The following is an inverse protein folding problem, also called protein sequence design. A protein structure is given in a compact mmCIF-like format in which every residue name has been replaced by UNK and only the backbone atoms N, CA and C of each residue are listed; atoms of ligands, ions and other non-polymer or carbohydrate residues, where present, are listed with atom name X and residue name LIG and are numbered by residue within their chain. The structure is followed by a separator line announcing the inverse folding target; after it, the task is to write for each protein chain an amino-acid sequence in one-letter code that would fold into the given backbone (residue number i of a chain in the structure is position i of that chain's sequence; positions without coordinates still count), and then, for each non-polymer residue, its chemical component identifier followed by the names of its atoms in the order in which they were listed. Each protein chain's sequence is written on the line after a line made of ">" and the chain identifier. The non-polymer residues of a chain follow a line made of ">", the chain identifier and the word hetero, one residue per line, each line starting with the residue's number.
data_IF_115833937737
#
_entry.id   IF_115833937737
#
_cell.length_a   1.000
_cell.length_b   1.000
_cell.length_c   1.000
_cell.angle_alpha   90.00
_cell.angle_beta   90.00
_cell.angle_gamma   90.00
#
_symmetry.space_group_name_H-M   'P 1'
#
loop_
_entity.id
_entity.type
_entity.pdbx_description
1 polymer ?
#
# COMPACT_ATOMS: atom_id res chain seq x y z
N UNK A 1 -7.82 -19.68 -14.98
CA UNK A 1 -7.32 -19.10 -13.96
C UNK A 1 -7.58 -19.68 -12.99
N UNK A 2 -6.54 -19.88 -12.22
CA UNK A 2 -6.10 -20.54 -10.66
C UNK A 2 -6.71 -19.64 -9.94
N UNK A 3 -7.44 -20.13 -8.73
CA UNK A 3 -8.44 -20.01 -7.50
C UNK A 3 -6.83 -19.10 -7.05
N UNK A 4 -7.43 -17.92 -6.13
CA UNK A 4 -7.09 -17.07 -5.32
C UNK A 4 -6.75 -17.43 -4.26
N UNK A 5 -5.62 -18.94 -4.31
CA UNK A 5 -5.56 -20.03 -3.00
C UNK A 5 -4.23 -20.12 -2.66
N UNK A 6 -3.28 -19.00 -2.98
CA UNK A 6 -1.98 -19.19 -2.58
C UNK A 6 -1.32 -18.84 -1.38
N UNK A 7 -2.56 -17.97 -0.46
CA UNK A 7 -2.09 -18.03 1.19
C UNK A 7 -2.76 -18.35 2.27
N UNK A 8 -2.49 -19.35 3.16
CA UNK A 8 -3.27 -19.93 4.14
C UNK A 8 -4.21 -18.85 5.31
N UNK A 9 -5.20 -18.93 5.32
CA UNK A 9 -6.33 -18.84 6.31
C UNK A 9 -5.87 -18.24 7.63
N UNK A 10 -4.81 -19.01 8.44
CA UNK A 10 -4.23 -18.48 9.42
C UNK A 10 -3.04 -17.32 9.34
N UNK A 11 -2.70 -17.54 8.19
CA UNK A 11 -1.65 -16.38 7.92
C UNK A 11 -2.28 -14.92 7.71
N UNK A 12 -3.45 -15.17 6.70
CA UNK A 12 -3.96 -14.49 6.42
C UNK A 12 -4.91 -13.38 7.46
N UNK A 13 -5.46 -14.05 8.74
CA UNK A 13 -5.87 -13.57 9.99
C UNK A 13 -5.23 -12.82 10.63
N UNK A 14 -3.72 -13.64 10.61
CA UNK A 14 -2.37 -12.66 11.60
C UNK A 14 -2.42 -10.93 10.69
N UNK A 15 -1.89 -11.38 9.86
CA UNK A 15 -2.17 -9.93 9.16
C UNK A 15 -3.22 -8.62 9.14
N UNK A 16 -5.01 -9.33 9.22
CA UNK A 16 -5.81 -8.82 8.94
C UNK A 16 -6.31 -7.66 9.48
N UNK A 17 -5.69 -7.46 10.86
CA UNK A 17 -5.24 -5.97 11.52
C UNK A 17 -4.91 -4.94 10.89
N UNK A 18 -3.80 -5.18 9.76
CA UNK A 18 -2.95 -4.20 9.20
C UNK A 18 -3.52 -3.77 7.89
N UNK A 19 -4.19 -4.42 7.10
CA UNK A 19 -4.77 -4.92 6.24
C UNK A 19 -6.08 -4.51 6.19
N UNK A 20 -6.91 -4.13 6.89
CA UNK A 20 -7.97 -4.05 6.83
C UNK A 20 -8.45 -3.01 6.23
N UNK A 21 -9.02 -2.30 5.39
CA UNK A 21 -10.41 -1.54 4.67
C UNK A 21 -10.94 -0.81 5.22
N UNK A 22 -11.01 -0.63 6.42
CA UNK A 22 -11.63 0.39 7.50
C UNK A 22 -10.60 0.92 7.71
N UNK A 23 -9.40 1.00 7.80
CA UNK A 23 -7.95 2.04 8.15
C UNK A 23 -7.88 2.86 6.93
N UNK A 24 -8.57 2.72 5.80
CA UNK A 24 -8.27 3.32 4.76
C UNK A 24 -9.24 5.06 4.76
N UNK A 25 -9.05 5.70 3.99
CA UNK A 25 -9.98 7.14 4.52
C UNK A 25 -11.45 6.77 3.90
N UNK A 26 -12.42 7.27 4.35
CA UNK A 26 -13.54 7.39 3.89
C UNK A 26 -14.30 7.14 2.97
N UNK A 27 -13.43 8.06 1.67
CA UNK A 27 -13.74 7.90 0.32
C UNK A 27 -13.18 7.13 -0.14
N UNK A 28 -11.96 6.28 0.00
CA UNK A 28 -11.67 4.96 -0.58
C UNK A 28 -12.21 3.90 0.21
N UNK A 29 -12.81 3.71 1.14
CA UNK A 29 -13.67 2.68 1.76
C UNK A 29 -14.97 2.61 0.35
N UNK A 30 -14.93 1.20 0.09
CA UNK A 30 -15.69 1.00 -1.02
C UNK A 30 -17.03 0.09 -0.06
N UNK A 31 -17.90 0.91 0.04
CA UNK A 31 -19.20 0.73 0.40
C UNK A 31 -19.47 -1.05 0.41
N UNK A 32 -19.51 -1.58 1.33
CA UNK A 32 -20.13 -2.95 1.75
C UNK A 32 -21.31 -3.37 0.38
N UNK A 33 -21.97 -2.64 -0.03
CA UNK A 33 -23.12 -2.73 -1.02
C UNK A 33 -22.47 -2.86 -2.39
N UNK A 34 -21.45 -2.12 -2.66
CA UNK A 34 -21.49 -2.22 -4.05
C UNK A 34 -20.27 -3.31 -3.98
N UNK A 35 -19.60 -3.60 -3.07
CA UNK A 35 -19.14 -5.02 -2.55
C UNK A 35 -19.40 -5.95 -3.42
N UNK A 36 -20.85 -5.99 -2.97
CA UNK A 36 -21.90 -6.99 -3.09
C UNK A 36 -22.31 -7.22 -4.62
N UNK A 37 -22.08 -6.45 -5.81
CA UNK A 37 -22.22 -6.86 -7.25
C UNK A 37 -21.22 -7.23 -8.20
N UNK A 38 -19.93 -7.80 -7.26
CA UNK A 38 -18.95 -7.98 -8.19
C UNK A 38 -17.74 -9.02 -6.54
N UNK A 39 -18.27 -9.62 -5.60
CA UNK A 39 -17.59 -10.62 -4.75
C UNK A 39 -17.00 -9.90 -4.19
N UNK A 40 -17.26 -9.71 -2.19
CA UNK A 40 -16.66 -9.66 -1.52
C UNK A 40 -14.73 -10.43 -1.66
N UNK A 41 -13.72 -9.57 -0.83
CA UNK A 41 -12.80 -10.30 -0.85
C UNK A 41 -12.82 -11.62 0.13
N UNK A 42 -13.72 -11.35 1.14
CA UNK A 42 -14.16 -12.63 1.95
C UNK A 42 -14.88 -13.44 1.24
N UNK A 43 -15.65 -13.38 -0.19
CA UNK A 43 -16.54 -13.74 -0.81
C UNK A 43 -15.97 -14.81 -1.84
N UNK A 44 -14.99 -13.74 -2.71
CA UNK A 44 -13.84 -14.69 -3.72
C UNK A 44 -13.30 -15.68 -3.01
N UNK A 45 -12.41 -15.05 -2.05
CA UNK A 45 -11.99 -16.51 -0.76
C UNK A 45 -13.27 -17.64 -0.13
N UNK A 46 -14.49 -17.76 -0.88
CA UNK A 46 -15.61 -18.98 -0.34
C UNK A 46 -14.97 -20.16 -0.16
N UNK A 47 -13.37 -20.38 -0.38
CA UNK A 47 -12.79 -21.85 -0.06
C UNK A 47 -11.94 -21.50 0.66
N UNK A 48 -12.52 -21.13 1.40
CA UNK A 48 -11.28 -20.60 3.26
C UNK A 48 -10.66 -21.43 3.64
N UNK A 49 -10.41 -23.03 2.97
CA UNK A 49 -10.36 -24.28 3.77
C UNK A 49 -9.01 -24.90 3.04
N UNK A 50 -9.18 -24.49 1.25
CA UNK A 50 -8.42 -25.02 0.65
C UNK A 50 -6.99 -23.75 0.05
N UNK A 51 -5.73 -24.21 0.29
CA UNK A 51 -5.10 -22.93 -0.19
C UNK A 51 -3.97 -24.45 -0.75
N UNK A 52 -3.00 -23.65 -1.70
CA UNK A 52 -1.96 -24.31 -2.14
C UNK A 52 -0.61 -24.43 -0.95
N UNK A 53 -0.62 -25.78 -0.19
CA UNK A 53 0.45 -25.65 1.17
C UNK A 53 1.99 -25.45 0.16
N UNK A 54 2.13 -26.46 -1.16
CA UNK A 54 3.47 -26.42 -1.72
C UNK A 54 3.79 -24.66 -1.82
N UNK A 55 3.11 -24.24 -2.84
CA UNK A 55 2.90 -22.26 -3.24
C UNK A 55 3.06 -21.67 -1.91
N UNK A 56 2.24 -21.95 -1.09
CA UNK A 56 2.47 -21.18 0.35
C UNK A 56 3.53 -20.76 1.00
N UNK A 57 4.41 -22.16 1.07
CA UNK A 57 5.54 -22.19 1.33
C UNK A 57 6.91 -21.82 0.76
N UNK A 58 6.68 -21.58 -0.29
CA UNK A 58 7.99 -21.05 -1.34
C UNK A 58 7.65 -19.46 -1.24
N UNK A 59 6.52 -19.01 -1.00
CA UNK A 59 6.61 -17.26 -1.35
C UNK A 59 5.75 -17.10 0.29
N UNK A 60 6.27 -17.48 1.44
CA UNK A 60 6.10 -17.07 2.30
C UNK A 60 7.10 -16.56 3.20
N UNK A 61 7.81 -16.71 3.34
CA UNK A 61 9.30 -16.03 3.79
C UNK A 61 9.19 -14.19 3.13
N UNK A 62 9.19 -14.79 1.27
CA UNK A 62 9.27 -13.57 0.22
C UNK A 62 7.89 -12.35 1.17
N UNK A 63 7.17 -13.16 0.97
CA UNK A 63 5.49 -11.71 1.83
C UNK A 63 6.03 -11.45 2.87
N UNK A 64 6.60 -11.92 3.71
CA UNK A 64 6.66 -11.49 5.26
C UNK A 64 7.97 -10.46 5.49
N UNK A 65 8.77 -10.65 4.29
CA UNK A 65 9.87 -9.80 4.58
C UNK A 65 9.65 -8.64 4.09
N UNK A 66 10.59 -8.11 5.42
CA UNK A 66 10.55 -6.44 5.27
C UNK A 66 10.76 -5.21 4.65
N UNK A 67 12.18 -5.99 4.03
CA UNK A 67 13.05 -5.36 3.14
C UNK A 67 12.42 -5.61 1.53
N UNK A 68 11.22 -6.26 1.06
CA UNK A 68 10.18 -6.33 0.04
C UNK A 68 8.97 -5.79 0.48
N UNK A 69 8.17 -6.03 1.44
CA UNK A 69 6.75 -5.64 1.84
C UNK A 69 6.90 -4.90 2.85
N UNK A 70 7.54 -3.36 3.02
CA UNK A 70 7.40 -3.06 4.51
C UNK A 70 6.05 -2.87 5.38
N UNK A 71 5.19 -2.93 4.83
CA UNK A 71 3.58 -3.14 5.62
C UNK A 71 3.66 -3.96 6.39
N UNK A 72 4.40 -5.37 6.10
CA UNK A 72 4.30 -6.51 7.10
C UNK A 72 5.62 -6.45 8.19
N UNK A 73 6.25 -5.14 7.94
CA UNK A 73 7.25 -5.22 9.01
C UNK A 73 6.48 -4.86 10.51
N UNK A 74 7.59 -5.80 11.27
CA UNK A 74 6.88 -5.97 12.74
C UNK A 74 7.01 -4.79 13.70
N UNK A 75 7.72 -3.81 13.14
CA UNK A 75 8.02 -2.33 14.23
C UNK A 75 7.94 -1.40 12.78
N UNK A 76 7.59 -0.33 12.90
CA UNK A 76 7.60 1.29 11.87
C UNK A 76 8.20 2.29 13.33
N UNK A 77 8.30 2.03 14.81
CA UNK A 77 8.61 3.32 15.40
C UNK A 77 9.92 4.24 15.29
N UNK A 78 10.91 3.51 14.74
CA UNK A 78 12.06 3.59 14.49
C UNK A 78 12.60 4.40 13.10
N UNK A 79 11.49 5.04 12.49
CA UNK A 79 11.39 5.82 11.33
C UNK A 79 11.56 7.10 11.23
N UNK A 80 12.79 7.59 10.43
CA UNK A 80 12.80 8.74 10.58
C UNK A 80 10.96 9.47 9.84
N UNK A 81 10.83 11.02 9.91
CA UNK A 81 10.09 11.50 9.46
C UNK A 81 9.45 11.06 7.91
N UNK A 82 8.36 10.61 7.68
CA UNK A 82 8.03 10.15 6.35
C UNK A 82 6.98 10.58 5.40
N UNK A 83 7.54 10.94 3.96
CA UNK A 83 6.36 11.36 3.14
C UNK A 83 5.91 10.23 2.49
N UNK A 84 4.55 9.55 1.92
CA UNK A 84 4.30 8.84 1.46
C UNK A 84 3.25 9.71 0.36
N UNK A 85 3.79 8.92 -1.11
CA UNK A 85 2.84 9.83 -1.89
C UNK A 85 2.07 8.47 -2.84
N UNK A 86 1.14 8.76 -3.18
CA UNK A 86 0.64 7.90 -3.82
C UNK A 86 -0.77 8.47 -5.00
N UNK A 87 -1.05 7.34 -6.16
CA UNK A 87 -1.91 8.04 -7.00
C UNK A 87 -3.11 7.67 -6.67
N UNK A 88 -4.42 8.48 -7.36
CA UNK A 88 -5.69 8.41 -6.62
C UNK A 88 -6.12 7.00 -7.55
N UNK A 89 -6.14 6.55 -8.79
CA UNK A 89 -6.17 5.33 -9.73
C UNK A 89 -4.93 4.85 -9.81
N UNK A 90 -3.99 4.39 -8.49
CA UNK A 90 -3.19 3.22 -8.28
C UNK A 90 -3.19 1.60 -7.91
N UNK A 91 -2.90 1.21 -8.25
CA UNK A 91 -3.12 -0.41 -7.95
C UNK A 91 -2.29 -0.83 -6.12
N UNK A 92 -1.59 0.17 -5.92
CA UNK A 92 -0.68 0.08 -4.66
C UNK A 92 -1.24 1.26 -4.09
N UNK A 93 -2.31 1.93 -4.05
CA UNK A 93 -2.80 3.02 -3.58
C UNK A 93 -3.14 2.61 -2.05
N UNK A 94 -3.59 1.97 -2.12
CA UNK A 94 -4.14 0.72 -0.44
C UNK A 94 -3.41 0.29 0.40
N UNK A 95 -1.81 -0.12 0.19
CA UNK A 95 -1.46 -0.37 0.78
C UNK A 95 -0.20 0.77 1.00
N UNK A 96 0.07 1.72 -0.02
CA UNK A 96 0.37 2.56 0.65
C UNK A 96 0.02 3.78 1.55
N UNK A 97 -1.52 3.73 1.48
CA UNK A 97 -2.24 4.17 2.40
C UNK A 97 -2.14 3.37 4.19
N UNK A 98 -1.96 2.21 4.08
CA UNK A 98 -2.31 1.77 4.93
C UNK A 98 -0.86 1.42 5.93
N UNK A 99 -0.10 1.70 4.64
CA UNK A 99 1.76 1.92 5.30
C UNK A 99 1.72 3.15 6.17
N UNK A 100 1.17 4.25 5.68
CA UNK A 100 1.20 5.36 6.12
C UNK A 100 0.19 5.12 7.61
N UNK A 101 -0.71 5.03 7.40
CA UNK A 101 -1.36 4.93 8.56
C UNK A 101 -0.66 3.90 9.95
N UNK A 102 -0.16 2.63 9.61
CA UNK A 102 0.84 1.94 10.62
C UNK A 102 1.75 3.05 10.82
N UNK A 103 2.48 3.73 10.09
CA UNK A 103 3.73 4.61 10.72
C UNK A 103 3.04 5.84 11.67
N UNK A 104 2.22 6.26 11.18
CA UNK A 104 1.29 7.43 12.19
C UNK A 104 0.92 6.66 13.28
N UNK A 105 0.43 5.30 13.69
CA UNK A 105 0.02 4.67 14.69
C UNK A 105 0.97 4.39 15.62
N UNK A 106 2.56 4.29 14.96
CA UNK A 106 3.59 3.85 15.35
C UNK A 106 4.18 5.05 15.82
N UNK A 107 3.81 6.09 15.78
CA UNK A 107 4.89 7.45 16.42
C UNK A 107 5.02 8.10 15.69
N UNK A 108 5.45 7.65 14.08
CA UNK A 108 6.55 8.27 13.18
C UNK A 108 5.88 9.60 12.51
N UNK A 109 6.96 10.73 12.52
CA UNK A 109 5.90 11.65 11.45
C UNK A 109 5.45 11.45 10.28
N UNK A 110 4.23 11.53 9.83
CA UNK A 110 4.24 10.88 8.42
C UNK A 110 3.25 11.99 7.95
N UNK A 111 3.39 12.35 6.94
CA UNK A 111 3.10 13.20 5.99
C UNK A 111 2.54 11.99 4.99
N UNK A 112 1.32 12.64 3.97
CA UNK A 112 0.19 11.74 3.16
C UNK A 112 -0.06 12.72 1.93
N UNK A 113 0.41 12.28 0.56
CA UNK A 113 0.25 12.99 -0.77
C UNK A 113 -0.56 11.86 -1.79
N UNK A 114 -2.01 12.18 -1.79
CA UNK A 114 -2.60 11.62 -3.04
C UNK A 114 -3.05 12.65 -3.86
N UNK A 115 -3.77 13.67 -3.86
CA UNK A 115 -4.63 14.51 -4.63
C UNK A 115 -3.61 14.61 -5.80
N UNK A 116 -3.96 14.40 -6.97
CA UNK A 116 -2.86 14.80 -8.37
C UNK A 116 -1.70 14.12 -8.24
N UNK A 117 -1.51 12.94 -7.01
CA UNK A 117 -0.46 12.20 -7.40
C UNK A 117 0.12 11.71 -8.22
N UNK A 118 1.35 11.53 -8.55
CA UNK A 118 2.39 11.23 -9.70
C UNK A 118 1.87 9.64 -9.60
N UNK A 119 2.01 8.65 -10.59
CA UNK A 119 2.21 7.20 -10.97
C UNK A 119 3.55 7.12 -10.49
N UNK A 120 4.39 7.10 -9.95
CA UNK A 120 5.87 6.77 -10.28
C UNK A 120 6.73 6.13 -10.24
N UNK A 121 5.89 4.59 -10.82
CA UNK A 121 6.35 3.43 -10.77
C UNK A 121 6.82 3.07 -12.55
N UNK A 122 6.25 4.40 -13.39
CA UNK A 122 6.52 4.56 -14.80
C UNK A 122 7.44 5.44 -14.75
N UNK A 123 7.47 6.24 -14.74
CA UNK A 123 8.61 7.43 -15.49
C UNK A 123 9.90 7.68 -14.48
N UNK A 124 9.80 7.28 -13.32
CA UNK A 124 11.25 7.94 -12.51
C UNK A 124 12.15 7.17 -12.92
N UNK A 125 12.16 5.85 -13.30
CA UNK A 125 13.49 5.29 -13.61
C UNK A 125 14.20 5.44 -14.94
N UNK A 126 13.13 5.79 -16.09
CA UNK A 126 13.57 5.95 -17.33
C UNK A 126 13.82 7.22 -17.67
N UNK A 127 14.10 8.70 -16.87
CA UNK A 127 14.42 9.70 -17.63
C UNK A 127 15.46 10.28 -16.45
N UNK A 128 16.92 10.98 -17.18
CA UNK A 128 17.67 11.30 -16.49
C UNK A 128 17.78 12.52 -15.67
N UNK A 129 16.46 13.26 -16.35
CA UNK A 129 16.33 14.54 -15.86
C UNK A 129 15.05 13.95 -14.59
N UNK A 130 15.22 14.09 -13.42
CA UNK A 130 13.59 13.96 -12.45
C UNK A 130 13.41 15.17 -12.44
N UNK A 131 13.52 16.55 -13.04
CA UNK A 131 12.37 17.41 -13.22
C UNK A 131 11.87 17.62 -14.54
N UNK A 132 11.91 16.37 -15.52
CA UNK A 132 11.00 16.13 -16.24
C UNK A 132 9.95 15.51 -16.29
N UNK A 133 8.70 16.33 -15.11
CA UNK A 133 7.67 16.27 -14.38
C UNK A 133 6.53 17.15 -15.46
N UNK A 134 6.67 16.79 -16.47
CA UNK A 134 5.98 18.12 -17.45
C UNK A 134 4.66 18.10 -17.14
N UNK A 135 4.21 17.25 -16.72
CA UNK A 135 2.53 17.27 -15.93
C UNK A 135 2.08 17.63 -14.55
N UNK A 136 0.97 18.57 -14.45
CA UNK A 136 0.94 19.46 -13.94
C UNK A 136 0.54 18.62 -12.24
N UNK A 137 0.34 17.21 -12.35
CA UNK A 137 0.50 16.02 -10.84
C UNK A 137 1.83 15.81 -10.39
N UNK A 138 3.01 16.21 -11.45
CA UNK A 138 4.38 15.49 -11.15
C UNK A 138 4.96 16.94 -10.47
N UNK A 139 4.83 18.14 -10.88
CA UNK A 139 5.27 19.63 -11.01
C UNK A 139 4.89 19.42 -9.69
N UNK A 140 3.46 19.24 -8.65
CA UNK A 140 2.82 19.45 -7.69
C UNK A 140 3.60 18.31 -6.67
N UNK A 141 3.55 17.17 -6.84
CA UNK A 141 4.01 16.26 -6.28
C UNK A 141 5.96 16.55 -6.05
N UNK A 142 6.56 17.14 -7.11
CA UNK A 142 7.83 17.62 -7.07
C UNK A 142 7.81 18.88 -5.73
N UNK A 143 6.63 19.63 -5.84
CA UNK A 143 6.72 20.90 -4.73
C UNK A 143 6.74 20.34 -3.44
N UNK A 144 5.51 19.27 -3.64
CA UNK A 144 5.44 18.45 -1.91
C UNK A 144 6.36 17.94 -1.35
N UNK A 145 7.47 17.29 -2.22
CA UNK A 145 8.60 16.80 -1.68
C UNK A 145 9.39 17.60 -1.53
N UNK A 146 10.06 18.70 -2.35
CA UNK A 146 11.03 19.51 -1.85
C UNK A 146 10.11 20.79 -0.64
N UNK A 147 9.21 20.68 -0.18
CA UNK A 147 8.92 21.34 0.90
C UNK A 147 8.83 20.08 2.48
N UNK A 148 8.67 19.20 1.76
CA UNK A 148 8.80 18.38 3.41
C UNK A 148 10.63 18.10 3.43
N UNK A 149 11.28 17.97 2.06
CA UNK A 149 13.11 18.13 2.55
C UNK A 149 13.13 19.34 3.38
N UNK A 150 12.60 20.37 2.88
CA UNK A 150 12.86 22.07 3.80
C UNK A 150 12.63 21.79 5.04
N UNK A 151 11.58 21.11 5.53
CA UNK A 151 11.14 21.31 6.80
C UNK A 151 12.38 20.36 8.08
N UNK A 152 12.99 19.44 7.24
CA UNK A 152 13.53 18.69 7.74
C UNK A 152 15.19 18.71 7.90
N UNK A 153 15.53 19.99 7.50
CA UNK A 153 16.57 20.87 7.36
C UNK A 153 16.76 22.02 8.69
#
# INVERSE_FOLDING_TARGET
>A
MEKNRHISPEFRAQFSHYMDTQNLPERFRKPRSEVMKGRTCAEVDNDATSYDASLFKDIKDKLTNPMLSPLMAPDLSALPPTLVVVAEFDVLRDEGLLYAHRLKQAGTETQVHIEKGFHADFFCCMLPDWTGLNSKTGFQTECVLRAFIQRQQ
#
